data_IF_564527379616
#
_entry.id   IF_564527379616
#
_cell.length_a   1.000
_cell.length_b   1.000
_cell.length_c   1.000
_cell.angle_alpha   90.00
_cell.angle_beta   90.00
_cell.angle_gamma   90.00
#
_symmetry.space_group_name_H-M   'P 1'
#
loop_
_entity.id
_entity.type
_entity.pdbx_description
1 polymer ?
#
# COMPACT_ATOMS: atom_id res chain seq x y z
N UNK A 1 -14.83 17.05 29.80
CA UNK A 1 -14.95 17.00 28.56
C UNK A 1 -15.91 15.98 28.53
N UNK A 2 -17.22 16.37 28.07
CA UNK A 2 -18.62 15.17 27.53
C UNK A 2 -17.47 14.67 26.01
N UNK A 3 -17.77 13.33 26.42
CA UNK A 3 -17.36 12.48 25.15
C UNK A 3 -17.70 12.72 23.82
N UNK A 4 -19.03 12.79 23.78
CA UNK A 4 -19.84 13.03 22.49
C UNK A 4 -18.90 14.71 21.81
N UNK A 5 -18.68 15.30 22.78
CA UNK A 5 -17.75 17.29 22.30
C UNK A 5 -15.95 16.48 21.93
N UNK A 6 -15.34 15.64 22.81
CA UNK A 6 -14.50 14.77 22.06
C UNK A 6 -14.39 14.54 20.58
N UNK A 7 -15.32 13.25 20.57
CA UNK A 7 -15.61 13.05 19.53
C UNK A 7 -15.58 13.71 18.29
N UNK A 8 -16.65 14.70 18.15
CA UNK A 8 -17.29 15.48 17.35
C UNK A 8 -15.39 16.62 16.97
N UNK A 9 -15.14 16.91 18.34
CA UNK A 9 -13.49 17.57 17.57
C UNK A 9 -12.17 16.90 17.12
N UNK A 10 -12.54 15.50 17.49
CA UNK A 10 -11.60 14.56 16.56
C UNK A 10 -12.16 14.32 15.52
N UNK A 11 -13.28 13.68 14.81
CA UNK A 11 -13.58 13.93 13.21
C UNK A 11 -14.11 14.96 13.06
N UNK A 12 -14.12 16.23 13.16
CA UNK A 12 -13.70 17.30 12.65
C UNK A 12 -12.79 18.13 12.45
N UNK A 13 -12.02 17.85 13.49
CA UNK A 13 -9.95 18.21 13.14
C UNK A 13 -10.06 16.84 12.17
N UNK A 14 -10.12 15.74 12.03
CA UNK A 14 -9.67 14.66 11.09
C UNK A 14 -10.02 15.11 9.78
N UNK A 15 -11.42 15.87 9.39
CA UNK A 15 -11.40 16.17 8.41
C UNK A 15 -11.15 17.00 7.90
N UNK A 16 -10.89 17.96 8.85
CA UNK A 16 -9.91 19.40 8.32
C UNK A 16 -8.83 18.90 7.89
N UNK A 17 -8.27 18.08 8.76
CA UNK A 17 -6.08 17.61 8.01
C UNK A 17 -6.88 16.76 6.87
N UNK A 18 -7.62 16.01 6.72
CA UNK A 18 -7.81 15.35 5.38
C UNK A 18 -7.49 16.43 4.43
N UNK A 19 -8.91 17.00 4.20
CA UNK A 19 -9.16 18.12 3.13
C UNK A 19 -8.06 18.91 2.96
N UNK A 20 -7.51 19.12 4.05
CA UNK A 20 -5.94 20.02 3.98
C UNK A 20 -4.79 19.49 3.09
N UNK A 21 -4.75 18.40 3.63
CA UNK A 21 -3.54 16.99 2.89
C UNK A 21 -4.06 16.84 1.52
N UNK A 22 -4.80 15.98 1.41
CA UNK A 22 -5.47 15.25 0.60
C UNK A 22 -6.68 15.97 -0.80
N UNK A 23 -6.91 16.62 -0.07
CA UNK A 23 -8.23 17.45 -0.90
C UNK A 23 -8.27 18.29 -2.06
N UNK A 24 -6.97 18.42 -2.55
CA UNK A 24 -7.15 19.12 -3.79
C UNK A 24 -6.31 17.88 -5.17
N UNK A 25 -5.72 17.04 -3.89
CA UNK A 25 -5.90 15.49 -5.09
C UNK A 25 -7.40 14.53 -5.29
N UNK A 26 -8.05 14.89 -4.03
CA UNK A 26 -9.20 13.56 -4.15
C UNK A 26 -10.11 15.23 -5.24
N UNK A 27 -10.09 15.95 -5.34
CA UNK A 27 -11.09 16.85 -5.77
C UNK A 27 -10.48 16.70 -7.24
N UNK A 28 -9.49 16.75 -7.76
CA UNK A 28 -8.67 16.28 -9.24
C UNK A 28 -9.40 14.55 -9.87
N UNK A 29 -8.74 13.53 -8.97
CA UNK A 29 -9.57 12.43 -9.02
C UNK A 29 -10.83 12.41 -8.98
N UNK A 30 -11.92 13.03 -8.69
CA UNK A 30 -13.21 13.19 -8.64
C UNK A 30 -13.63 13.45 -9.95
N UNK A 31 -13.00 14.99 -10.37
CA UNK A 31 -13.40 15.82 -11.96
C UNK A 31 -13.36 14.76 -12.86
N UNK A 32 -11.82 13.95 -12.68
CA UNK A 32 -11.22 12.81 -14.38
C UNK A 32 -12.24 11.95 -13.74
N UNK A 33 -12.19 11.26 -12.58
CA UNK A 33 -12.59 9.94 -13.02
C UNK A 33 -13.86 9.51 -12.18
N UNK A 34 -13.96 10.52 -11.10
CA UNK A 34 -15.86 10.35 -10.69
C UNK A 34 -15.54 9.56 -9.24
N UNK A 35 -14.45 9.88 -8.42
CA UNK A 35 -14.21 8.74 -7.62
C UNK A 35 -12.97 9.75 -6.98
N UNK A 36 -12.83 10.47 -5.75
CA UNK A 36 -12.23 11.47 -4.66
C UNK A 36 -11.02 10.25 -4.69
N UNK A 37 -11.10 9.00 -4.07
CA UNK A 37 -10.33 8.29 -3.54
C UNK A 37 -10.19 6.77 -4.54
N UNK A 38 -10.25 7.33 -5.75
CA UNK A 38 -10.00 6.40 -6.53
C UNK A 38 -8.57 5.51 -7.05
N UNK A 39 -8.15 4.09 -7.03
CA UNK A 39 -9.52 3.45 -7.45
C UNK A 39 -10.21 2.83 -6.33
N UNK A 40 -10.08 3.04 -4.90
CA UNK A 40 -10.75 2.90 -3.89
C UNK A 40 -12.30 2.85 -4.24
N UNK A 41 -13.00 2.31 -2.94
CA UNK A 41 -14.04 1.99 -2.97
C UNK A 41 -15.37 2.51 -4.09
N UNK A 42 -14.59 1.85 -5.54
CA UNK A 42 -15.23 2.12 -6.77
C UNK A 42 -16.82 1.14 -6.70
N UNK A 43 -17.11 0.51 -5.73
CA UNK A 43 -18.86 0.01 -5.31
C UNK A 43 -19.22 0.96 -4.91
N UNK A 44 -18.94 1.77 -4.45
CA UNK A 44 -19.85 3.30 -3.83
C UNK A 44 -19.54 4.24 -5.33
N UNK A 45 -18.32 4.65 -5.18
CA UNK A 45 -18.49 5.70 -6.31
C UNK A 45 -18.69 5.46 -7.78
N UNK A 46 -18.98 4.31 -8.32
CA UNK A 46 -18.63 3.83 -9.55
C UNK A 46 -18.29 4.91 -10.90
N UNK A 47 -16.76 5.02 -10.75
CA UNK A 47 -16.00 5.58 -11.76
C UNK A 47 -16.03 4.90 -13.05
N UNK A 48 -16.54 5.39 -13.78
CA UNK A 48 -16.84 4.80 -15.40
C UNK A 48 -15.44 3.73 -15.33
N UNK A 49 -14.25 3.97 -15.31
CA UNK A 49 -13.13 3.39 -15.53
C UNK A 49 -12.81 2.40 -15.05
N UNK A 50 -13.66 1.30 -14.12
CA UNK A 50 -12.92 0.70 -13.21
C UNK A 50 -14.78 -0.41 -13.10
N UNK A 51 -14.48 -1.55 -13.29
CA UNK A 51 -15.98 -2.24 -12.80
C UNK A 51 -16.42 -1.99 -11.07
N UNK A 52 -17.52 -1.60 -10.87
CA UNK A 52 -18.13 -1.35 -9.72
C UNK A 52 -17.71 -2.22 -8.52
N UNK A 53 -16.25 -2.51 -8.51
CA UNK A 53 -16.08 -3.18 -7.07
C UNK A 53 -14.96 -2.74 -6.30
N UNK A 54 -14.92 -2.98 -5.23
CA UNK A 54 -14.15 -3.01 -4.23
C UNK A 54 -12.63 -3.51 -4.34
N UNK A 55 -11.67 -2.60 -4.58
CA UNK A 55 -10.29 -3.29 -4.19
C UNK A 55 -10.36 -3.65 -3.06
N UNK A 56 -9.93 -5.08 -3.10
CA UNK A 56 -9.30 -5.62 -1.90
C UNK A 56 -8.15 -6.72 -2.03
N UNK A 57 -7.09 -6.75 -1.14
CA UNK A 57 -6.03 -7.80 -1.75
C UNK A 57 -6.73 -9.31 -0.86
N UNK A 58 -7.22 -9.58 -1.23
CA UNK A 58 -7.75 -11.14 -0.43
C UNK A 58 -6.65 -12.07 0.11
N UNK A 59 -5.75 -12.09 -0.56
CA UNK A 59 -4.39 -12.55 -0.06
C UNK A 59 -3.93 -12.62 1.30
N UNK A 60 -4.45 -11.41 1.43
CA UNK A 60 -3.87 -10.83 3.01
C UNK A 60 -4.66 -10.92 4.23
N UNK A 61 -5.76 -10.67 3.83
CA UNK A 61 -7.03 -10.67 4.80
C UNK A 61 -6.91 -11.56 5.42
N UNK A 62 -7.31 -11.64 6.58
CA UNK A 62 -7.82 -12.70 7.49
C UNK A 62 -9.15 -13.35 7.10
N UNK A 63 -8.64 -15.29 7.29
CA UNK A 63 -9.34 -15.71 6.80
C UNK A 63 -10.99 -16.38 7.45
N UNK A 64 -10.64 -15.51 9.12
CA UNK A 64 -11.56 -15.87 10.07
C UNK A 64 -11.64 -14.71 11.19
N UNK A 65 -12.04 -14.79 12.45
CA UNK A 65 -11.80 -14.30 13.58
C UNK A 65 -10.54 -14.86 14.26
N UNK A 66 -10.32 -16.09 14.18
CA UNK A 66 -8.89 -16.53 15.32
C UNK A 66 -7.73 -16.05 14.41
N UNK A 67 -7.53 -16.04 12.54
CA UNK A 67 -7.31 -15.96 12.00
C UNK A 67 -6.65 -14.70 12.46
N UNK A 68 -7.55 -13.60 12.18
CA UNK A 68 -7.54 -12.13 12.67
C UNK A 68 -6.66 -12.05 14.01
N UNK A 69 -7.38 -12.68 15.33
CA UNK A 69 -6.56 -12.48 16.42
C UNK A 69 -4.96 -13.04 16.22
N UNK A 70 -4.79 -13.72 15.41
CA UNK A 70 -3.39 -14.32 15.23
C UNK A 70 -2.41 -13.81 14.53
N UNK A 71 -2.88 -12.55 14.28
CA UNK A 71 -1.54 -11.98 13.25
C UNK A 71 -0.55 -11.17 13.92
N UNK A 72 -0.95 -10.41 15.26
CA UNK A 72 0.28 -10.31 15.96
C UNK A 72 1.49 -11.41 16.04
N UNK A 73 0.99 -12.62 16.06
CA UNK A 73 1.64 -13.87 15.96
C UNK A 73 2.38 -14.38 14.62
N UNK A 74 1.81 -14.37 13.87
CA UNK A 74 2.53 -14.32 12.49
C UNK A 74 3.53 -13.00 12.25
N UNK A 75 3.68 -12.16 12.79
CA UNK A 75 4.59 -10.97 12.29
C UNK A 75 5.41 -11.63 13.50
N UNK A 76 5.32 -12.23 14.45
CA UNK A 76 6.21 -12.56 15.40
C UNK A 76 7.12 -13.49 14.83
N UNK A 77 6.76 -14.53 14.38
CA UNK A 77 7.30 -16.23 13.32
C UNK A 77 7.96 -15.38 12.08
N UNK A 78 7.63 -14.38 11.78
CA UNK A 78 8.23 -13.64 10.01
C UNK A 78 7.19 -14.45 9.13
N UNK A 79 6.15 -14.84 9.32
CA UNK A 79 4.98 -15.46 8.23
C UNK A 79 4.80 -14.35 7.52
N UNK A 80 4.74 -14.36 6.30
CA UNK A 80 4.61 -13.49 4.95
C UNK A 80 2.82 -13.49 4.90
N UNK A 81 2.41 -13.53 6.02
CA UNK A 81 0.52 -13.50 6.40
C UNK A 81 0.17 -11.81 5.58
N UNK A 82 0.90 -11.16 6.36
CA UNK A 82 0.33 -9.61 6.12
C UNK A 82 1.36 -8.96 5.04
N UNK A 83 2.34 -9.86 4.58
CA UNK A 83 3.42 -8.54 3.66
C UNK A 83 3.91 -9.46 2.43
N UNK A 84 4.13 -8.81 1.32
CA UNK A 84 4.48 -8.99 0.08
C UNK A 84 6.17 -9.50 0.69
N UNK A 85 7.18 -9.29 1.55
CA UNK A 85 8.19 -9.77 1.67
C UNK A 85 8.57 -10.24 3.77
N UNK A 86 9.84 -11.16 3.41
CA UNK A 86 9.77 -11.92 4.75
C UNK A 86 10.14 -10.34 5.58
N UNK A 87 9.69 -10.35 6.86
CA UNK A 87 10.21 -9.46 7.76
C UNK A 87 9.43 -10.61 9.13
N UNK A 88 10.18 -9.47 10.27
CA UNK A 88 9.55 -10.16 11.63
C UNK A 88 9.26 -9.39 12.30
N UNK A 89 8.22 -9.01 13.13
CA UNK A 89 8.06 -7.93 14.07
C UNK A 89 7.43 -8.01 15.64
N UNK A 90 8.19 -8.08 16.62
CA UNK A 90 8.06 -8.67 17.96
C UNK A 90 6.60 -7.79 18.53
N UNK A 91 6.65 -6.63 18.22
CA UNK A 91 5.77 -5.48 19.01
C UNK A 91 4.48 -5.09 18.93
N UNK A 92 3.97 -6.15 18.04
CA UNK A 92 2.53 -6.03 17.85
C UNK A 92 2.18 -7.14 19.08
N UNK A 93 2.73 -8.29 18.90
CA UNK A 93 3.07 -9.39 20.41
C UNK A 93 3.18 -9.19 21.38
N UNK A 94 4.29 -8.17 21.21
CA UNK A 94 4.52 -7.94 22.98
C UNK A 94 3.28 -7.16 23.60
N UNK A 95 2.60 -6.28 22.70
CA UNK A 95 1.48 -5.38 22.93
C UNK A 95 -0.01 -6.44 23.08
N UNK A 96 0.11 -7.10 22.55
CA UNK A 96 -1.26 -7.96 22.70
C UNK A 96 -0.69 -8.61 24.17
N UNK A 97 0.47 -9.32 24.32
CA UNK A 97 0.75 -10.24 25.39
C UNK A 97 0.62 -8.99 26.91
N UNK A 98 1.06 -7.96 26.90
CA UNK A 98 0.87 -6.87 27.89
C UNK A 98 -0.68 -6.70 27.93
N UNK A 99 -1.30 -5.98 26.92
CA UNK A 99 -2.66 -6.28 27.08
C UNK A 99 -3.14 -7.43 28.00
N UNK A 100 -3.27 -8.62 27.76
CA UNK A 100 -3.50 -9.52 28.18
C UNK A 100 -3.26 -9.42 29.59
N UNK A 101 -2.08 -9.36 29.81
CA UNK A 101 -1.23 -9.11 31.63
C UNK A 101 -1.54 -8.51 32.27
N UNK A 102 -2.04 -6.71 31.53
CA UNK A 102 -3.00 -5.77 32.41
C UNK A 102 -4.67 -6.24 32.49
N UNK A 103 -4.96 -6.49 31.46
CA UNK A 103 -6.70 -7.42 32.22
C UNK A 103 -6.54 -8.27 33.14
N UNK A 104 -5.72 -9.30 32.95
CA UNK A 104 -5.43 -10.56 34.14
C UNK A 104 -5.06 -9.72 35.44
N UNK A 105 -4.22 -8.72 35.60
CA UNK A 105 -3.80 -7.99 36.69
C UNK A 105 -5.16 -7.03 37.22
N UNK A 106 -5.78 -6.35 36.63
CA UNK A 106 -7.31 -5.47 36.71
C UNK A 106 -7.96 -6.91 37.41
N UNK A 107 -8.30 -7.81 36.64
CA UNK A 107 -9.47 -8.71 37.40
C UNK A 107 -8.92 -9.15 38.62
N UNK A 108 -7.41 -9.71 39.05
CA UNK A 108 -6.98 -10.25 39.73
C UNK A 108 -7.00 -9.59 40.84
N UNK A 109 -6.51 -8.14 41.21
CA UNK A 109 -7.16 -6.51 42.21
C UNK A 109 -7.85 -6.56 42.03
N UNK A 110 -9.05 -6.62 41.50
CA UNK A 110 -10.37 -6.43 41.15
C UNK A 110 -10.22 -4.75 41.10
N UNK A 111 -9.65 -3.70 40.60
CA UNK A 111 -9.55 -2.66 40.74
C UNK A 111 -9.09 -2.21 39.16
N UNK A 112 -9.59 -0.89 38.46
CA UNK A 112 -9.34 -0.37 37.57
C UNK A 112 -7.68 0.15 37.49
N UNK A 113 -6.76 -0.24 36.66
CA UNK A 113 -5.40 -0.04 36.47
C UNK A 113 -5.14 1.31 35.28
N UNK A 114 -5.97 1.61 34.67
CA UNK A 114 -6.11 2.21 33.63
C UNK A 114 -6.75 3.83 34.05
N UNK A 115 -6.44 4.63 33.67
CA UNK A 115 -7.11 6.19 33.58
C UNK A 115 -8.42 6.01 32.17
N UNK A 116 -9.04 7.21 32.67
CA UNK A 116 -10.04 7.29 31.29
C UNK A 116 -9.13 7.72 30.07
N UNK A 117 -7.67 8.64 30.27
CA UNK A 117 -7.19 8.63 29.35
C UNK A 117 -6.35 8.03 28.30
N UNK A 118 -5.74 6.24 29.70
CA UNK A 118 -5.32 5.44 28.98
C UNK A 118 -6.15 4.32 28.05
N UNK A 119 -7.80 4.16 28.71
CA UNK A 119 -8.24 3.82 28.26
C UNK A 119 -8.74 4.37 26.30
N UNK A 120 -8.98 5.63 26.43
CA UNK A 120 -9.20 6.20 25.30
C UNK A 120 -8.01 6.01 24.00
N UNK A 121 -6.53 6.11 24.58
CA UNK A 121 -5.29 5.76 23.80
C UNK A 121 -5.17 4.26 23.32
N UNK A 122 -5.94 3.15 24.45
CA UNK A 122 -6.29 2.02 24.19
C UNK A 122 -7.44 1.31 22.98
N UNK A 123 -8.32 2.12 23.47
CA UNK A 123 -9.38 1.91 22.49
C UNK A 123 -9.29 2.55 21.31
N UNK A 124 -8.23 3.70 21.16
CA UNK A 124 -8.35 4.31 19.87
C UNK A 124 -6.65 3.45 18.97
N UNK A 125 -6.12 2.69 19.56
CA UNK A 125 -4.89 1.64 18.96
C UNK A 125 -5.78 0.63 18.68
N UNK A 126 -6.81 -0.08 19.15
CA UNK A 126 -7.70 -1.05 19.45
C UNK A 126 -8.33 -0.79 18.06
N UNK A 127 -9.19 0.27 17.66
CA UNK A 127 -10.05 0.02 16.29
C UNK A 127 -9.12 0.75 15.36
N UNK A 128 -8.01 1.96 15.41
CA UNK A 128 -7.10 1.79 14.70
C UNK A 128 -6.72 0.47 14.14
N UNK A 129 -6.45 -0.83 14.73
CA UNK A 129 -5.47 -2.13 14.32
C UNK A 129 -6.88 -2.84 13.70
N UNK A 130 -8.39 -2.68 14.53
CA UNK A 130 -9.56 -3.47 13.52
C UNK A 130 -9.79 -3.42 12.30
N UNK A 131 -9.54 -1.09 12.20
CA UNK A 131 -9.73 -0.92 10.91
C UNK A 131 -9.28 -1.03 9.59
N UNK A 132 -7.73 -0.93 10.06
CA UNK A 132 -6.31 -1.55 9.26
C UNK A 132 -6.66 -3.13 8.70
N UNK A 133 -7.17 -3.88 9.70
CA UNK A 133 -7.04 -5.29 9.31
C UNK A 133 -8.27 -5.79 8.56
N UNK A 134 -9.24 -5.01 8.84
CA UNK A 134 -10.55 -5.16 7.94
C UNK A 134 -10.72 -4.55 6.28
N UNK A 135 -10.07 -3.51 6.59
CA UNK A 135 -9.62 -2.62 5.17
C UNK A 135 -8.18 -3.08 4.39
N UNK A 136 -6.97 -3.49 5.36
CA UNK A 136 -5.84 -3.97 4.18
C UNK A 136 -5.72 -5.03 4.83
N UNK A 137 -5.08 -5.16 6.10
CA UNK A 137 -4.28 -6.44 6.61
C UNK A 137 -3.07 -6.33 5.85
N UNK A 138 -2.83 -5.25 4.86
CA UNK A 138 -0.78 -5.15 4.62
C UNK A 138 0.01 -4.49 5.49
N UNK A 139 1.58 -5.26 5.85
CA UNK A 139 1.73 -4.63 6.93
C UNK A 139 2.46 -3.30 6.32
N UNK A 140 2.86 -2.76 5.19
CA UNK A 140 2.64 -1.31 4.60
C UNK A 140 2.32 -0.61 4.91
N UNK A 141 1.15 -0.74 5.42
CA UNK A 141 -0.26 0.31 5.57
C UNK A 141 0.16 0.19 6.83
N UNK A 142 0.37 -0.54 8.14
CA UNK A 142 0.18 -0.40 9.29
C UNK A 142 1.44 0.33 9.83
N UNK A 143 2.44 1.40 9.09
CA UNK A 143 2.76 2.61 9.63
C UNK A 143 2.57 3.54 10.89
N UNK A 144 1.62 4.30 10.97
CA UNK A 144 1.00 4.42 11.83
C UNK A 144 0.61 3.30 13.26
N UNK A 145 0.07 2.46 13.45
CA UNK A 145 0.15 1.47 13.92
C UNK A 145 1.29 1.00 15.15
N UNK A 146 2.49 0.83 13.89
CA UNK A 146 3.81 0.68 14.19
C UNK A 146 4.25 1.66 15.54
N UNK A 147 4.33 3.16 15.04
CA UNK A 147 4.46 4.17 15.66
C UNK A 147 3.72 4.17 17.11
N UNK A 148 2.48 3.66 16.67
CA UNK A 148 1.69 3.69 18.31
C UNK A 148 1.81 2.67 19.13
N UNK A 149 2.62 1.89 18.58
CA UNK A 149 3.15 0.41 19.52
C UNK A 149 4.13 0.90 20.65
N UNK A 150 4.95 1.75 20.49
CA UNK A 150 6.05 2.25 21.41
C UNK A 150 5.18 3.03 22.56
N UNK A 151 4.24 3.83 22.34
CA UNK A 151 3.85 4.43 23.47
C UNK A 151 3.03 3.65 24.15
N UNK A 152 2.26 2.71 23.50
CA UNK A 152 0.95 1.59 23.98
C UNK A 152 2.05 0.73 24.73
N UNK A 153 3.11 0.00 24.31
CA UNK A 153 4.15 -1.04 25.22
C UNK A 153 4.51 -0.59 26.51
N UNK A 154 4.85 0.79 26.33
CA UNK A 154 5.40 1.79 27.30
C UNK A 154 4.29 1.90 28.54
N UNK A 155 3.02 2.14 28.06
CA UNK A 155 2.12 2.55 29.02
C UNK A 155 1.69 1.38 29.47
N UNK A 156 1.70 -0.16 29.19
CA UNK A 156 0.90 -0.94 29.57
C UNK A 156 2.37 -1.68 30.83
N UNK A 157 3.62 -1.41 30.04
CA UNK A 157 4.20 -1.87 31.01
C UNK A 157 4.49 -0.95 32.48
N UNK A 158 4.34 0.48 32.55
CA UNK A 158 4.20 1.36 33.38
C UNK A 158 2.68 1.04 34.08
N UNK A 159 1.64 0.70 33.97
CA UNK A 159 0.55 0.73 34.52
C UNK A 159 0.46 -0.85 35.01
N UNK A 160 1.05 -2.33 34.53
CA UNK A 160 0.75 -3.45 35.24
C UNK A 160 2.10 -3.23 35.94
N UNK A 161 3.00 -2.14 36.02
CA UNK A 161 4.04 -2.35 37.30
C UNK A 161 3.43 -1.20 38.47
N UNK A 162 2.89 -0.65 38.34
CA UNK A 162 2.52 0.30 39.41
C UNK A 162 1.46 0.31 40.60
N UNK A 163 2.36 0.56 41.41
CA UNK A 163 1.84 0.40 42.83
C UNK A 163 0.29 0.96 43.25
N UNK A 164 -0.44 1.51 42.64
CA UNK A 164 -1.48 1.85 42.87
C UNK A 164 -2.45 1.98 41.95
N UNK A 165 -3.28 1.37 41.59
CA UNK A 165 -4.55 1.06 40.62
C UNK A 165 -5.13 2.62 40.35
N UNK A 166 -5.35 3.01 39.25
CA UNK A 166 -5.77 4.64 38.50
C UNK A 166 -5.46 5.95 38.75
N UNK A 167 -4.29 6.04 39.24
CA UNK A 167 -3.38 7.41 39.92
C UNK A 167 -2.91 7.52 38.55
N UNK A 168 -2.57 8.81 38.42
CA UNK A 168 -1.79 9.53 37.21
C UNK A 168 -0.33 8.92 37.07
N UNK A 169 -0.32 9.01 35.65
CA UNK A 169 1.34 8.85 35.47
C UNK A 169 2.55 9.33 36.38
N UNK A 170 3.39 8.21 37.15
CA UNK A 170 4.23 9.31 38.54
C UNK A 170 5.21 9.97 37.09
N UNK A 171 5.81 11.04 37.73
CA UNK A 171 6.70 11.64 37.26
C UNK A 171 8.16 10.78 36.76
N UNK A 172 8.22 10.42 37.49
CA UNK A 172 9.56 9.31 37.08
C UNK A 172 8.74 7.73 37.33
N UNK A 173 8.84 6.59 36.04
CA UNK A 173 9.07 5.04 35.97
C UNK A 173 9.76 4.71 37.76
N UNK A 174 9.02 3.45 38.08
CA UNK A 174 9.57 2.72 38.90
C UNK A 174 10.87 2.04 38.37
N UNK A 175 11.83 1.85 39.45
CA UNK A 175 13.33 1.18 39.12
C UNK A 175 13.12 -0.42 37.80
N UNK A 176 11.74 -0.90 38.85
CA UNK A 176 11.41 -2.10 38.02
C UNK A 176 10.83 -1.82 36.64
N UNK A 177 9.66 -0.89 36.63
CA UNK A 177 9.44 -0.76 35.33
C UNK A 177 10.35 -0.05 34.17
N UNK A 178 11.88 0.38 34.25
CA UNK A 178 12.73 0.99 33.84
C UNK A 178 13.16 -0.32 32.97
N UNK A 179 13.76 -1.34 34.26
CA UNK A 179 14.45 -2.34 33.84
C UNK A 179 13.40 -3.01 32.91
N UNK A 180 11.77 -3.14 33.03
CA UNK A 180 10.76 -4.02 31.76
C UNK A 180 10.69 -2.95 30.93
N UNK A 181 10.80 -2.10 30.83
CA UNK A 181 10.94 -1.20 29.51
C UNK A 181 12.22 -1.66 28.42
N UNK A 182 14.04 -1.80 29.29
CA UNK A 182 14.93 -1.99 28.68
C UNK A 182 15.31 -3.07 28.35
N UNK A 183 14.60 -4.22 28.78
CA UNK A 183 14.69 -5.39 28.56
C UNK A 183 12.97 -5.81 27.28
N UNK A 184 12.70 -5.06 27.57
CA UNK A 184 11.17 -5.28 26.21
C UNK A 184 11.79 -4.76 24.94
N UNK A 185 12.34 -4.16 25.19
CA UNK A 185 13.12 -2.82 24.34
C UNK A 185 14.22 -3.79 23.87
N UNK A 186 15.20 -4.57 24.02
CA UNK A 186 16.40 -5.09 24.10
C UNK A 186 15.32 -6.53 23.12
N UNK A 187 14.57 -7.18 23.46
CA UNK A 187 13.82 -8.31 22.91
C UNK A 187 13.40 -8.22 21.70
N UNK A 188 12.82 -7.21 21.74
CA UNK A 188 11.95 -6.38 20.60
C UNK A 188 13.21 -6.58 19.54
N UNK A 189 14.49 -5.36 19.84
CA UNK A 189 15.35 -5.08 18.93
C UNK A 189 15.96 -6.35 18.82
N UNK A 190 16.25 -7.14 19.10
CA UNK A 190 17.10 -8.64 18.94
C UNK A 190 16.26 -9.70 18.02
N UNK A 191 15.19 -9.74 18.13
CA UNK A 191 13.86 -10.38 17.62
C UNK A 191 13.80 -10.29 16.33
N UNK A 192 13.29 -8.63 16.21
CA UNK A 192 12.36 -7.85 15.17
C UNK A 192 13.75 -7.73 13.67
N UNK A 193 13.51 -8.42 12.50
CA UNK A 193 13.93 -8.12 11.50
C UNK A 193 13.27 -7.54 10.44
N UNK A 194 13.87 -6.07 9.75
CA UNK A 194 12.86 -5.61 9.29
C UNK A 194 12.77 -6.30 7.76
N UNK A 195 11.54 -5.67 6.91
CA UNK A 195 11.61 -6.31 5.26
C UNK A 195 12.76 -5.74 4.19
N UNK A 196 13.80 -6.93 3.75
CA UNK A 196 14.47 -6.26 2.47
C UNK A 196 13.21 -6.24 1.64
N UNK A 197 13.10 -4.08 1.41
CA UNK A 197 12.30 -3.91 0.09
C UNK A 197 13.41 -3.66 -1.22
N UNK A 198 14.59 -4.18 -1.03
CA UNK A 198 15.13 -4.71 -1.85
C UNK A 198 16.18 -3.38 -2.77
N UNK A 199 16.18 -2.13 -1.65
CA UNK A 199 16.49 -0.70 -1.95
C UNK A 199 17.93 -0.90 -1.80
N UNK A 200 18.41 -0.70 -2.68
CA UNK A 200 20.25 -0.21 -3.77
C UNK A 200 20.45 0.85 -2.80
N UNK A 201 21.46 0.95 -2.75
CA UNK A 201 22.37 2.08 -2.85
C UNK A 201 22.49 2.71 -4.51
N UNK A 202 21.91 4.15 -4.43
CA UNK A 202 22.27 5.00 -5.73
C UNK A 202 23.26 4.60 -6.00
N UNK A 203 23.96 3.45 -7.12
CA UNK A 203 25.30 3.71 -7.33
C UNK A 203 25.41 4.24 -8.75
N UNK A 204 24.21 4.09 -9.88
CA UNK A 204 24.41 4.52 -11.67
C UNK A 204 22.85 4.99 -11.30
N UNK A 205 23.08 6.25 -11.46
CA UNK A 205 21.82 7.70 -12.00
C UNK A 205 21.13 6.94 -12.94
N UNK A 206 19.73 6.13 -12.70
CA UNK A 206 18.77 5.90 -13.89
C UNK A 206 19.04 6.60 -15.35
N UNK A 207 19.65 6.02 -16.42
CA UNK A 207 19.81 6.76 -17.41
C UNK A 207 19.33 5.92 -18.24
N UNK A 208 18.43 5.71 -19.15
CA UNK A 208 18.08 4.59 -19.93
C UNK A 208 18.37 5.70 -21.16
N UNK A 209 18.75 4.54 -22.14
CA UNK A 209 19.36 4.80 -23.42
C UNK A 209 18.07 4.78 -24.60
N UNK A 210 17.40 5.80 -24.94
CA UNK A 210 16.45 5.27 -25.88
C UNK A 210 17.01 5.00 -27.31
N UNK A 211 16.71 4.02 -28.24
CA UNK A 211 16.98 3.58 -29.62
C UNK A 211 16.18 4.79 -30.52
N UNK A 212 17.12 5.07 -31.43
CA UNK A 212 16.34 6.12 -32.35
C UNK A 212 15.12 5.96 -33.23
N UNK A 213 14.38 4.85 -32.91
CA UNK A 213 12.98 4.82 -32.97
C UNK A 213 11.83 5.16 -31.97
N UNK A 214 12.31 5.08 -31.05
CA UNK A 214 11.41 5.45 -29.93
C UNK A 214 11.62 7.22 -29.67
N UNK A 215 12.34 7.69 -30.58
CA UNK A 215 12.79 9.07 -30.20
C UNK A 215 11.68 10.16 -30.44
N UNK A 216 10.55 10.08 -31.29
CA UNK A 216 9.25 10.47 -31.52
C UNK A 216 8.23 9.82 -30.69
N UNK A 217 7.06 10.72 -30.40
CA UNK A 217 5.92 10.66 -29.68
C UNK A 217 5.36 9.33 -30.20
N UNK A 218 4.80 8.34 -29.41
CA UNK A 218 3.75 6.90 -29.70
C UNK A 218 2.97 6.69 -28.71
N UNK A 219 1.90 5.61 -29.47
CA UNK A 219 1.27 4.77 -28.45
C UNK A 219 2.18 3.59 -27.76
N UNK A 220 2.27 3.74 -26.50
CA UNK A 220 2.91 2.78 -25.75
C UNK A 220 1.67 1.97 -25.35
N UNK A 221 2.17 0.56 -25.00
CA UNK A 221 1.18 -0.84 -24.82
C UNK A 221 2.01 -1.12 -23.57
N UNK A 222 1.78 -1.09 -22.08
CA UNK A 222 2.55 -1.76 -21.10
C UNK A 222 2.12 -3.46 -20.90
N UNK A 223 2.59 -4.32 -21.19
CA UNK A 223 1.87 -5.42 -21.36
C UNK A 223 2.51 -6.59 -19.97
N UNK A 224 3.45 -5.23 -18.95
CA UNK A 224 3.98 -5.92 -17.97
C UNK A 224 3.94 -4.79 -16.69
N UNK A 225 4.85 -5.17 -15.72
CA UNK A 225 4.74 -4.47 -14.29
C UNK A 225 6.06 -4.89 -14.10
N UNK A 226 6.90 -3.88 -13.30
CA UNK A 226 6.46 -2.32 -13.48
C UNK A 226 7.06 -1.94 -14.34
N UNK A 227 6.71 -1.24 -15.41
CA UNK A 227 6.98 -0.67 -16.99
C UNK A 227 7.05 1.16 -16.90
N UNK A 228 5.80 1.31 -16.00
CA UNK A 228 5.44 2.79 -15.91
C UNK A 228 6.46 3.77 -16.24
N UNK A 229 7.73 3.30 -15.47
CA UNK A 229 9.12 4.19 -15.22
C UNK A 229 9.84 4.50 -16.53
N UNK A 230 9.55 4.30 -17.82
CA UNK A 230 9.99 4.11 -18.33
C UNK A 230 9.47 5.67 -19.28
N UNK A 231 8.42 5.45 -19.00
CA UNK A 231 7.70 7.26 -19.77
C UNK A 231 8.28 8.09 -19.02
N UNK A 232 9.23 8.04 -18.46
CA UNK A 232 9.67 9.70 -18.04
C UNK A 232 11.29 10.02 -18.98
N UNK A 233 11.80 8.84 -19.68
CA UNK A 233 12.74 9.22 -20.94
C UNK A 233 12.07 9.25 -22.21
N UNK A 234 10.68 8.45 -22.36
CA UNK A 234 10.25 8.63 -23.68
C UNK A 234 9.97 9.79 -23.86
N UNK A 235 9.41 10.21 -25.31
CA UNK A 235 9.14 11.63 -25.25
C UNK A 235 7.78 12.11 -24.64
N UNK A 236 7.81 13.32 -23.90
CA UNK A 236 6.89 13.84 -23.79
C UNK A 236 5.52 13.77 -24.00
N UNK A 237 5.56 13.82 -25.09
CA UNK A 237 3.98 13.62 -25.84
C UNK A 237 3.37 12.54 -25.95
N UNK A 238 4.07 11.16 -25.80
CA UNK A 238 3.69 9.92 -25.98
C UNK A 238 2.70 9.79 -24.81
N UNK A 239 1.67 9.09 -24.99
CA UNK A 239 1.12 8.17 -24.59
C UNK A 239 1.02 6.83 -23.88
N UNK A 240 0.73 6.56 -22.77
CA UNK A 240 1.20 5.17 -22.13
C UNK A 240 -0.21 4.79 -21.64
N UNK A 241 -0.66 3.09 -22.13
CA UNK A 241 -1.77 2.62 -21.57
C UNK A 241 -0.88 1.14 -21.31
N UNK A 242 -1.52 1.02 -19.52
CA UNK A 242 -1.12 -0.14 -18.80
C UNK A 242 -2.36 -1.20 -19.32
N UNK A 243 -2.16 -2.27 -20.16
CA UNK A 243 -3.34 -3.36 -20.50
C UNK A 243 -3.38 -4.37 -20.06
N UNK A 244 -2.03 -4.61 -19.27
CA UNK A 244 -2.11 -6.19 -18.82
C UNK A 244 -1.60 -5.90 -16.97
N UNK A 245 -1.97 -6.71 -16.29
CA UNK A 245 -1.38 -6.77 -15.03
C UNK A 245 -2.51 -5.77 -14.15
N UNK A 246 -3.50 -5.03 -14.51
CA UNK A 246 -4.27 -4.15 -13.70
C UNK A 246 -4.96 -4.81 -12.61
N UNK A 247 -5.06 -4.18 -11.24
CA UNK A 247 -5.52 -4.70 -10.17
C UNK A 247 -6.70 -4.64 -9.91
N UNK A 248 -7.37 -4.24 -11.14
CA UNK A 248 -8.78 -4.42 -11.29
C UNK A 248 -9.16 -4.53 -13.07
N UNK A 249 -10.69 -5.70 -12.95
CA UNK A 249 -10.82 -5.47 -14.50
C UNK A 249 -11.32 -4.02 -15.28
N UNK A 250 -10.98 -3.77 -16.23
CA UNK A 250 -11.13 -3.04 -17.26
C UNK A 250 -12.83 -2.91 -18.09
N UNK A 251 -13.42 -1.94 -17.32
CA UNK A 251 -15.22 -1.96 -18.26
C UNK A 251 -14.93 -1.87 -19.63
N UNK A 252 -15.20 -2.86 -19.67
CA UNK A 252 -14.91 -3.48 -21.57
C UNK A 252 -15.87 -2.35 -22.28
N UNK A 253 -15.44 -2.40 -23.29
CA UNK A 253 -15.99 -0.98 -24.22
C UNK A 253 -16.19 0.56 -23.12
N UNK A 254 -15.81 0.53 -21.94
CA UNK A 254 -15.57 1.96 -20.85
C UNK A 254 -14.23 2.97 -21.66
N UNK A 255 -14.77 3.79 -20.82
CA UNK A 255 -14.02 5.08 -21.16
C UNK A 255 -12.41 4.35 -21.19
N UNK A 256 -11.74 3.94 -20.70
CA UNK A 256 -10.08 3.27 -20.67
C UNK A 256 -10.17 3.17 -22.51
N UNK A 257 -11.09 2.10 -22.94
CA UNK A 257 -11.23 1.44 -24.33
C UNK A 257 -11.32 2.59 -24.90
N UNK A 258 -12.28 3.11 -24.68
CA UNK A 258 -12.70 4.29 -25.58
C UNK A 258 -11.59 5.24 -26.28
N UNK A 259 -10.83 5.49 -25.20
CA UNK A 259 -9.24 6.61 -24.98
C UNK A 259 -8.53 5.84 -25.98
N UNK A 260 -8.21 4.56 -25.92
CA UNK A 260 -7.34 3.67 -26.31
C UNK A 260 -7.83 3.71 -27.97
N UNK A 261 -9.11 3.44 -28.30
CA UNK A 261 -9.66 3.54 -29.46
C UNK A 261 -9.63 4.79 -30.58
N UNK A 262 -9.81 5.88 -29.57
CA UNK A 262 -9.54 7.37 -30.01
C UNK A 262 -7.81 7.73 -30.50
N UNK A 263 -7.10 7.36 -29.64
CA UNK A 263 -5.75 7.47 -30.03
C UNK A 263 -5.29 6.50 -31.27
N UNK A 264 -5.74 5.42 -31.15
CA UNK A 264 -5.46 4.50 -32.25
C UNK A 264 -5.92 5.01 -33.43
N UNK A 265 -7.38 6.00 -33.99
CA UNK A 265 -7.73 6.53 -35.06
C UNK A 265 -6.89 7.94 -35.01
N UNK A 266 -6.09 8.42 -34.16
CA UNK A 266 -5.47 9.65 -34.45
C UNK A 266 -3.39 9.39 -34.34
N UNK A 267 -3.12 8.27 -34.83
CA UNK A 267 -1.58 8.13 -34.39
C UNK A 267 -0.73 9.11 -34.84
N UNK A 268 0.02 8.22 -33.37
CA UNK A 268 1.78 9.80 -33.47
C UNK A 268 2.33 9.44 -34.28
N UNK A 269 3.25 10.20 -34.50
CA UNK A 269 4.52 10.38 -35.50
C UNK A 269 5.38 9.05 -35.33
N UNK A 270 5.44 8.67 -33.88
CA UNK A 270 6.25 7.43 -33.45
C UNK A 270 5.15 6.08 -33.66
N UNK A 271 4.25 5.78 -34.15
CA UNK A 271 3.51 4.66 -34.42
C UNK A 271 2.80 4.42 -33.10
N UNK A 272 2.84 3.05 -32.94
CA UNK A 272 2.32 2.29 -31.46
C UNK A 272 3.47 1.02 -31.01
N UNK A 273 3.77 1.22 -30.06
CA UNK A 273 4.69 0.07 -29.44
C UNK A 273 4.60 -0.38 -28.18
N UNK A 274 4.15 -2.10 -28.15
CA UNK A 274 4.20 -2.74 -26.71
C UNK A 274 5.42 -2.70 -26.27
N UNK A 275 5.21 -2.34 -24.95
CA UNK A 275 6.36 -3.03 -24.04
C UNK A 275 6.30 -4.04 -22.90
N UNK A 276 7.39 -4.28 -22.88
CA UNK A 276 7.29 -5.44 -22.17
C UNK A 276 8.47 -6.16 -21.38
N UNK A 277 8.94 -6.86 -20.18
CA UNK A 277 10.66 -7.55 -19.78
C UNK A 277 10.52 -8.01 -21.26
N UNK A 278 11.95 -8.41 -21.18
CA UNK A 278 13.06 -9.21 -21.84
C UNK A 278 12.48 -10.53 -21.03
N UNK A 279 12.29 -11.57 -21.93
CA UNK A 279 12.32 -13.29 -21.61
C UNK A 279 10.90 -13.15 -20.69
N UNK A 280 9.63 -12.18 -20.49
CA UNK A 280 8.58 -12.47 -20.66
C UNK A 280 7.78 -12.51 -21.62
N UNK A 281 6.88 -13.47 -21.81
CA UNK A 281 5.87 -13.78 -23.02
C UNK A 281 4.55 -11.99 -23.64
N UNK A 282 5.33 -12.11 -24.45
CA UNK A 282 4.13 -10.95 -25.18
C UNK A 282 2.27 -11.58 -24.92
N UNK A 283 1.59 -11.21 -24.42
CA UNK A 283 0.31 -11.12 -24.42
C UNK A 283 -0.46 -10.79 -25.27
N UNK A 284 -0.01 -11.38 -26.64
CA UNK A 284 -0.40 -10.68 -28.02
C UNK A 284 -2.24 -10.89 -27.80
N UNK A 285 -2.90 -11.52 -26.94
CA UNK A 285 -4.88 -11.42 -26.80
C UNK A 285 -5.25 -10.00 -26.83
N UNK A 286 -4.41 -9.69 -25.83
CA UNK A 286 -4.86 -8.18 -24.83
C UNK A 286 -4.66 -7.08 -26.19
N UNK A 287 -3.51 -7.17 -27.32
CA UNK A 287 -3.27 -6.16 -28.36
C UNK A 287 -4.17 -6.63 -29.14
N UNK A 288 -4.83 -7.90 -29.68
CA UNK A 288 -5.94 -8.16 -30.42
C UNK A 288 -7.43 -7.38 -30.03
N UNK A 289 -7.21 -6.95 -28.77
CA UNK A 289 -8.75 -6.49 -28.04
C UNK A 289 -8.77 -4.70 -28.84
N UNK A 290 -7.70 -4.60 -29.20
CA UNK A 290 -7.89 -3.34 -29.39
C UNK A 290 -6.96 -2.91 -31.06
N UNK A 291 -7.27 -4.19 -31.74
CA UNK A 291 -6.84 -4.62 -33.45
C UNK A 291 -5.59 -4.31 -33.85
N UNK A 292 -5.06 -5.19 -32.71
CA UNK A 292 -3.37 -4.60 -32.98
C UNK A 292 -2.60 -5.79 -32.68
N UNK A 293 -1.65 -5.90 -33.24
CA UNK A 293 -1.01 -7.25 -33.48
C UNK A 293 1.44 -6.67 -34.04
N UNK A 294 1.65 -7.93 -33.13
CA UNK A 294 3.66 -7.33 -33.72
C UNK A 294 3.54 -7.15 -35.43
N UNK A 295 4.26 -5.93 -35.22
CA UNK A 295 4.75 -5.98 -37.03
C UNK A 295 5.70 -6.97 -37.13
N UNK A 296 5.50 -8.40 -37.79
CA UNK A 296 6.81 -9.22 -38.08
C UNK A 296 7.82 -8.53 -39.39
N UNK A 297 7.93 -7.45 -39.91
CA UNK A 297 8.46 -6.78 -40.47
C UNK A 297 9.21 -6.18 -40.18
N UNK A 298 9.56 -5.96 -38.78
CA UNK A 298 10.68 -4.95 -37.80
C UNK A 298 11.09 -5.47 -36.81
N UNK A 299 12.11 -5.58 -36.26
CA UNK A 299 12.53 -5.95 -34.76
C UNK A 299 12.41 -5.07 -33.68
N UNK A 300 12.04 -5.80 -33.07
CA UNK A 300 12.10 -5.04 -30.92
C UNK A 300 13.13 -3.99 -31.14
N UNK A 301 13.14 -3.17 -30.21
CA UNK A 301 14.50 -2.76 -30.23
C UNK A 301 14.42 -2.79 -28.22
N UNK A 302 15.78 -2.43 -27.91
CA UNK A 302 15.70 -2.76 -26.03
C UNK A 302 15.71 -1.24 -25.61
N UNK A 303 15.29 -0.69 -24.33
CA UNK A 303 15.33 0.11 -24.09
C UNK A 303 16.59 -0.12 -22.99
N UNK A 304 17.82 0.08 -22.77
CA UNK A 304 18.93 -0.43 -21.96
C UNK A 304 19.31 0.45 -21.01
N UNK A 305 19.46 -0.05 -19.67
CA UNK A 305 19.75 1.24 -18.39
C UNK A 305 18.77 0.63 -17.79
N UNK A 306 17.69 0.12 -18.08
CA UNK A 306 16.67 0.04 -17.06
C UNK A 306 16.54 -0.53 -15.80
N UNK A 307 16.00 -0.56 -14.27
CA UNK A 307 16.03 -0.33 -13.38
C UNK A 307 16.88 -2.01 -13.09
N UNK A 308 17.74 -2.15 -12.24
CA UNK A 308 17.97 -3.70 -11.60
C UNK A 308 18.79 -4.33 -13.10
N UNK A 309 18.90 -3.99 -13.96
CA UNK A 309 19.52 -5.07 -15.24
C UNK A 309 18.86 -5.46 -15.73
N UNK A 310 17.65 -4.82 -15.40
CA UNK A 310 16.03 -5.48 -15.78
C UNK A 310 16.38 -5.18 -18.14
N UNK A 311 16.61 -6.02 -19.04
CA UNK A 311 15.99 -5.10 -20.36
C UNK A 311 14.59 -4.81 -20.56
N UNK A 312 14.30 -3.95 -21.31
CA UNK A 312 12.83 -3.63 -21.77
C UNK A 312 12.59 -3.62 -22.95
N UNK A 313 11.91 -4.39 -23.81
CA UNK A 313 11.70 -4.65 -24.86
C UNK A 313 11.16 -3.55 -25.65
N UNK A 314 10.85 -3.31 -26.52
CA UNK A 314 9.80 -2.57 -27.13
C UNK A 314 9.70 -2.81 -28.49
N UNK A 315 8.25 -3.62 -29.19
CA UNK A 315 8.12 -4.12 -30.40
C UNK A 315 6.92 -3.19 -31.19
N UNK A 316 7.89 -3.25 -32.52
CA UNK A 316 6.40 -2.02 -33.03
C UNK A 316 4.94 -2.96 -33.38
N UNK A 317 4.25 -1.96 -33.59
CA UNK A 317 2.85 -2.71 -33.96
C UNK A 317 1.99 -2.22 -35.07
N UNK A 318 1.16 -2.70 -35.57
CA UNK A 318 0.47 -2.56 -36.66
C UNK A 318 -1.18 -2.81 -36.66
N UNK A 319 -2.09 -2.37 -37.57
CA UNK A 319 -3.19 -3.09 -37.55
C UNK A 319 -3.28 -4.09 -37.78
N UNK A 320 -4.29 -5.25 -37.00
CA UNK A 320 -4.38 -6.51 -37.32
C UNK A 320 -5.38 -6.55 -38.98
N UNK A 321 -4.98 -7.00 -39.78
CA UNK A 321 -5.66 -7.22 -40.89
C UNK A 321 -7.16 -8.48 -40.45
N UNK A 322 -8.04 -7.50 -41.18
CA UNK A 322 -9.57 -8.46 -40.70
C UNK A 322 -9.60 -9.87 -41.77
#
# INVERSE_FOLDING_TARGET
TRPLTATLCLGVGGAIGALATGGAWGLMLWRELGNPIFPLFNAVFRSPELVPMNIMDWQFSPRGYLDALAYPFYWLIGDNRSSEYPFRDARFFVAMVLILIAIGRSLIIRAAIFTQRDIQFLLFSTVSYATWLILFAIQRYAIVLELLCAPLIVLLIVRSLAGRPGAGLPHAPSIRANYAMAATALLIALWSQPGDWFRRPWSNPYNPHIAKPLEQPAAYFLLDKPLAYVATVLPPASRFYQIADIAMPIVPDGEFDRRIRTALKNPLPGGAWELHTRGKPIREQLLERYGLQLDASKSCVEIEGAWLGTVIEACPLVARER
#
